data_IF_056565079720
#
_entry.id   IF_056565079720
#
_cell.length_a   1.000
_cell.length_b   1.000
_cell.length_c   1.000
_cell.angle_alpha   90.00
_cell.angle_beta   90.00
_cell.angle_gamma   90.00
#
_symmetry.space_group_name_H-M   'P 1'
#
loop_
_entity.id
_entity.type
_entity.pdbx_description
1 polymer ?
#
# COMPACT_ATOMS: atom_id res chain seq x y z
N UNK A 1 -21.04 56.11 27.16
CA UNK A 1 -21.70 56.34 25.67
C UNK A 1 -20.74 55.44 25.34
N UNK A 2 -20.79 53.69 24.41
CA UNK A 2 -20.18 52.87 24.35
C UNK A 2 -20.37 53.28 22.68
N UNK A 3 -19.16 53.76 21.89
CA UNK A 3 -18.81 54.25 20.44
C UNK A 3 -18.97 52.80 19.81
N UNK A 4 -20.93 52.91 19.12
CA UNK A 4 -21.09 52.03 18.25
C UNK A 4 -20.55 51.43 17.12
N UNK A 5 -19.88 52.70 16.55
CA UNK A 5 -18.78 52.38 15.35
C UNK A 5 -17.45 51.07 15.33
N UNK A 6 -17.27 51.22 16.66
CA UNK A 6 -16.32 50.36 16.66
C UNK A 6 -17.04 48.87 16.83
N UNK A 7 -17.99 48.62 17.60
CA UNK A 7 -18.22 47.28 17.72
C UNK A 7 -18.42 46.30 16.56
N UNK A 8 -19.27 47.23 15.53
CA UNK A 8 -19.68 46.93 13.91
C UNK A 8 -18.06 46.56 13.01
N UNK A 9 -17.29 47.16 13.28
CA UNK A 9 -15.93 47.01 12.98
C UNK A 9 -15.34 45.83 13.22
N UNK A 10 -15.41 45.08 14.54
CA UNK A 10 -14.41 44.24 15.71
C UNK A 10 -15.70 43.31 14.70
N UNK A 11 -17.10 43.18 14.62
CA UNK A 11 -17.90 42.01 14.15
C UNK A 11 -17.48 41.73 12.72
N UNK A 12 -17.00 41.90 11.66
CA UNK A 12 -17.03 42.10 10.54
C UNK A 12 -15.67 41.32 10.34
N UNK A 13 -14.28 41.19 11.24
CA UNK A 13 -13.15 40.92 11.41
C UNK A 13 -13.34 39.57 11.69
N UNK A 14 -14.52 39.70 12.82
CA UNK A 14 -14.67 38.06 13.21
C UNK A 14 -15.51 36.96 12.30
N UNK A 15 -16.34 37.60 11.51
CA UNK A 15 -16.78 36.95 10.26
C UNK A 15 -15.76 36.35 9.07
N UNK A 16 -14.71 37.24 8.83
CA UNK A 16 -14.17 36.80 7.83
C UNK A 16 -12.88 35.74 8.31
N UNK A 17 -12.51 35.74 10.04
CA UNK A 17 -11.91 34.39 10.49
C UNK A 17 -12.31 33.07 10.25
N UNK A 18 -13.73 32.90 10.13
CA UNK A 18 -14.34 31.50 10.12
C UNK A 18 -14.56 30.81 8.85
N UNK A 19 -14.41 31.73 7.73
CA UNK A 19 -14.44 30.86 6.29
C UNK A 19 -12.99 30.60 6.27
N UNK A 20 -11.72 30.61 6.92
CA UNK A 20 -10.56 29.34 6.91
C UNK A 20 -10.52 28.41 7.62
N UNK A 21 -11.74 28.17 8.39
CA UNK A 21 -11.81 26.87 8.86
C UNK A 21 -12.24 25.87 8.87
N UNK A 22 -12.40 25.84 7.01
CA UNK A 22 -12.99 24.87 6.21
C UNK A 22 -12.27 23.73 5.12
N UNK A 23 -10.87 23.83 5.72
CA UNK A 23 -10.24 23.42 4.91
C UNK A 23 -10.70 21.67 5.41
N UNK A 24 -11.21 21.48 5.10
CA UNK A 24 -11.90 19.69 5.31
C UNK A 24 -10.23 19.06 4.72
N UNK A 25 -9.61 18.96 5.46
CA UNK A 25 -8.27 17.92 5.31
C UNK A 25 -8.69 16.81 4.34
N UNK A 26 -8.41 16.51 3.10
CA UNK A 26 -8.52 16.13 1.97
C UNK A 26 -7.62 14.58 2.71
N UNK A 27 -8.35 14.30 3.04
CA UNK A 27 -7.86 12.89 3.64
C UNK A 27 -7.49 11.59 2.63
N UNK A 28 -6.23 11.80 2.10
CA UNK A 28 -5.76 11.60 0.79
C UNK A 28 -6.13 10.02 1.86
N UNK A 29 -7.23 9.48 0.96
CA UNK A 29 -7.17 7.83 1.67
C UNK A 29 -6.30 7.24 0.57
N UNK A 30 -5.14 6.88 0.85
CA UNK A 30 -4.00 6.30 0.44
C UNK A 30 -4.54 4.90 -0.43
N UNK A 31 -4.97 4.38 -1.57
CA UNK A 31 -5.97 3.65 -1.38
C UNK A 31 -4.22 2.40 -2.12
N UNK A 32 -4.44 1.48 -1.03
CA UNK A 32 -3.60 0.82 -0.94
C UNK A 32 -3.74 -0.31 -2.51
N UNK A 33 -2.61 -1.36 -3.05
CA UNK A 33 -3.05 -2.06 -3.96
C UNK A 33 -2.92 -3.49 -3.24
N UNK A 34 -2.64 -4.99 -4.35
CA UNK A 34 -2.76 -5.99 -4.00
C UNK A 34 -1.64 -6.75 -5.01
N UNK A 35 -1.16 -7.80 -4.41
CA UNK A 35 -0.16 -8.68 -5.19
C UNK A 35 -0.95 -9.40 -5.03
N UNK A 36 -0.37 -10.12 -6.03
CA UNK A 36 -1.20 -11.82 -6.66
C UNK A 36 0.10 -12.79 -7.18
N UNK A 37 0.59 -13.46 -6.54
CA UNK A 37 1.57 -14.32 -7.30
C UNK A 37 0.87 -15.70 -8.09
N UNK A 38 1.44 -15.96 -8.82
CA UNK A 38 0.66 -17.44 -9.22
C UNK A 38 1.94 -18.12 -9.49
N UNK A 39 2.38 -19.64 -9.15
CA UNK A 39 3.78 -20.35 -8.99
C UNK A 39 3.18 -21.52 -9.89
N UNK A 40 3.70 -21.88 -10.94
CA UNK A 40 4.00 -22.90 -11.74
C UNK A 40 4.79 -23.60 -11.76
N UNK A 41 4.65 -24.36 -11.49
CA UNK A 41 5.39 -26.69 -10.94
C UNK A 41 4.81 -27.13 -11.87
N UNK A 42 5.17 -28.36 -12.48
CA UNK A 42 4.69 -29.48 -12.98
C UNK A 42 4.62 -30.22 -11.77
N UNK A 43 4.77 -29.88 -10.82
CA UNK A 43 4.13 -30.58 -9.22
C UNK A 43 2.73 -30.40 -9.14
N UNK A 44 2.01 -31.19 -8.48
CA UNK A 44 0.51 -31.52 -8.06
C UNK A 44 0.00 -30.42 -7.07
N UNK A 45 1.12 -29.53 -6.28
CA UNK A 45 0.94 -28.94 -5.29
C UNK A 45 2.27 -27.76 -4.83
N UNK A 46 2.31 -26.81 -4.33
CA UNK A 46 3.10 -25.57 -3.80
C UNK A 46 4.25 -26.10 -2.93
N UNK A 47 5.28 -26.59 -2.76
CA UNK A 47 6.32 -27.02 -2.35
C UNK A 47 6.25 -25.80 -0.36
N UNK A 48 6.37 -26.33 0.35
CA UNK A 48 6.73 -25.40 1.87
C UNK A 48 7.42 -24.50 1.11
N UNK A 49 7.55 -23.05 0.88
CA UNK A 49 8.39 -21.80 0.28
C UNK A 49 8.31 -20.91 1.02
N UNK A 50 9.83 -20.76 1.57
CA UNK A 50 10.20 -19.56 2.20
C UNK A 50 10.75 -18.13 0.99
N UNK A 51 9.57 -17.87 1.34
CA UNK A 51 9.31 -15.85 0.45
C UNK A 51 9.16 -14.72 1.41
N UNK A 52 9.13 -13.70 1.08
CA UNK A 52 9.30 -12.49 1.43
C UNK A 52 8.76 -11.58 0.82
N UNK A 53 8.19 -10.44 0.95
CA UNK A 53 8.30 -8.94 0.16
C UNK A 53 8.94 -7.88 1.15
N UNK A 54 9.60 -7.55 -0.08
CA UNK A 54 10.28 -5.60 0.48
C UNK A 54 10.30 -4.41 -0.07
N UNK A 55 10.26 -3.81 0.53
CA UNK A 55 10.23 -2.24 -0.26
C UNK A 55 11.28 -2.27 -1.28
N UNK A 56 11.78 -1.49 -2.44
CA UNK A 56 12.30 -1.58 -3.25
C UNK A 56 13.73 -0.46 -2.99
N UNK A 57 13.18 0.35 -1.82
CA UNK A 57 14.22 1.86 -1.39
C UNK A 57 14.99 1.52 -0.06
N UNK A 58 15.69 0.35 -0.28
CA UNK A 58 16.79 -0.08 0.53
C UNK A 58 15.70 -0.28 2.35
N UNK A 59 14.45 0.25 2.30
CA UNK A 59 14.03 -0.20 3.82
C UNK A 59 14.15 -1.63 3.86
N UNK A 60 14.70 -2.46 4.83
CA UNK A 60 14.87 -3.67 5.31
C UNK A 60 14.18 -4.22 5.42
N UNK A 61 13.02 -3.84 5.93
CA UNK A 61 11.60 -4.57 7.07
C UNK A 61 10.85 -5.83 5.88
N UNK A 62 11.24 -6.44 6.10
CA UNK A 62 9.93 -7.96 5.65
C UNK A 62 8.74 -7.59 5.54
N UNK A 63 7.56 -7.30 4.67
CA UNK A 63 6.44 -7.74 5.35
C UNK A 63 5.73 -8.73 4.84
N UNK A 64 5.26 -9.40 6.05
CA UNK A 64 5.01 -10.46 6.56
C UNK A 64 3.44 -10.72 6.64
N UNK A 65 2.54 -11.60 6.05
CA UNK A 65 1.00 -12.13 6.58
C UNK A 65 0.54 -12.31 4.99
N UNK A 66 0.37 -13.18 4.47
CA UNK A 66 0.37 -13.71 3.34
C UNK A 66 -0.74 -14.69 3.42
N UNK A 67 -1.95 -14.50 2.62
CA UNK A 67 -2.39 -15.17 2.28
C UNK A 67 -2.17 -16.68 1.23
N UNK A 68 -1.77 -18.19 1.81
CA UNK A 68 -1.21 -18.59 0.36
C UNK A 68 -2.79 -19.61 0.34
N UNK A 69 -2.81 -20.15 -1.08
CA UNK A 69 -3.69 -20.93 -1.12
C UNK A 69 -2.80 -22.07 -2.17
N UNK A 70 -2.45 -23.13 -0.98
CA UNK A 70 -0.80 -24.45 -1.80
C UNK A 70 -1.59 -25.16 -2.97
N UNK A 71 -3.06 -25.28 -3.07
CA UNK A 71 -4.17 -25.83 -4.13
C UNK A 71 -3.97 -24.66 -5.01
N UNK A 72 -4.29 -23.73 -5.29
CA UNK A 72 -4.02 -22.76 -6.51
C UNK A 72 -2.94 -22.66 -7.07
N UNK A 73 -1.98 -22.85 -5.92
CA UNK A 73 -0.51 -22.24 -6.20
C UNK A 73 -0.59 -20.62 -6.09
N UNK A 74 -1.41 -19.94 -5.14
CA UNK A 74 -1.44 -18.79 -5.84
C UNK A 74 -0.69 -18.26 -4.34
N UNK A 75 -0.47 -17.02 -3.89
CA UNK A 75 -0.19 -16.13 -3.18
C UNK A 75 -0.40 -14.84 -3.17
N UNK A 76 -1.40 -14.46 -2.38
CA UNK A 76 -1.55 -12.97 -2.02
C UNK A 76 -1.08 -12.21 -1.16
N UNK A 77 -1.12 -10.42 -1.32
CA UNK A 77 -0.38 -9.74 -0.34
C UNK A 77 -1.70 -8.39 -0.70
N UNK A 78 -2.34 -8.46 0.51
CA UNK A 78 -3.16 -7.22 0.53
C UNK A 78 -2.58 -5.88 0.94
N UNK A 79 -3.22 -4.79 1.01
CA UNK A 79 -2.79 -3.46 1.61
C UNK A 79 -1.38 -3.30 1.16
N UNK A 80 -0.88 -3.33 0.35
CA UNK A 80 0.22 -2.64 0.01
C UNK A 80 0.59 -1.08 -0.26
N UNK A 81 1.20 -0.21 0.28
CA UNK A 81 1.42 0.94 -0.25
C UNK A 81 1.88 0.88 -1.68
N UNK A 82 1.43 2.13 -2.34
CA UNK A 82 2.05 2.18 -3.64
C UNK A 82 3.18 2.67 -3.86
N UNK A 83 4.23 1.84 -4.74
CA UNK A 83 5.58 2.20 -4.90
C UNK A 83 5.84 0.28 -5.15
N UNK A 84 7.77 0.55 -5.18
CA UNK A 84 8.72 -0.33 -5.78
C UNK A 84 9.00 -1.88 -5.12
N UNK A 85 8.74 -2.84 -5.59
CA UNK A 85 9.19 -3.76 -4.20
C UNK A 85 9.77 -4.65 -4.79
N UNK A 86 10.63 -5.86 -4.22
CA UNK A 86 11.24 -7.07 -4.35
C UNK A 86 10.35 -8.42 -3.81
N UNK A 87 9.83 -9.20 -4.56
CA UNK A 87 9.42 -10.55 -4.25
C UNK A 87 10.73 -11.25 -3.93
N UNK A 88 10.93 -12.19 -2.78
CA UNK A 88 12.39 -13.25 -2.55
C UNK A 88 11.72 -14.09 -2.18
N UNK A 89 12.16 -15.44 -2.91
CA UNK A 89 11.64 -16.69 -2.50
C UNK A 89 12.69 -17.52 -2.67
N UNK A 90 13.11 -18.94 -2.00
CA UNK A 90 13.76 -19.69 -2.46
C UNK A 90 13.44 -21.20 -2.88
N UNK A 91 13.78 -21.59 -4.20
CA UNK A 91 13.82 -22.49 -4.79
C UNK A 91 14.90 -23.55 -4.21
N UNK A 92 15.04 -24.44 -4.91
CA UNK A 92 15.35 -25.63 -4.47
C UNK A 92 16.97 -25.30 -5.14
N UNK A 93 17.45 -24.47 -5.98
CA UNK A 93 18.72 -24.13 -6.14
C UNK A 93 19.40 -22.98 -6.01
N UNK A 94 18.69 -22.22 -5.94
CA UNK A 94 18.68 -20.43 -5.46
C UNK A 94 17.79 -19.55 -4.81
N UNK A 95 17.72 -18.68 -4.50
CA UNK A 95 17.22 -17.28 -4.00
C UNK A 95 16.70 -16.60 -4.81
N UNK A 96 15.45 -16.20 -6.07
CA UNK A 96 14.42 -15.73 -6.26
C UNK A 96 14.39 -14.26 -6.07
N UNK A 97 14.89 -13.25 -6.81
CA UNK A 97 14.74 -11.92 -6.40
C UNK A 97 13.99 -11.20 -7.37
N UNK A 98 12.64 -10.34 -7.36
CA UNK A 98 11.79 -9.78 -8.53
C UNK A 98 11.34 -8.68 -8.45
N UNK A 99 11.35 -7.19 -8.92
CA UNK A 99 11.31 -6.88 -8.84
C UNK A 99 9.79 -6.42 -9.62
N UNK A 100 9.00 -5.57 -8.78
CA UNK A 100 7.55 -5.23 -8.89
C UNK A 100 7.22 -4.05 -8.69
N UNK A 101 5.71 -3.56 -9.34
CA UNK A 101 5.18 -2.15 -9.11
C UNK A 101 3.92 -2.21 -8.13
N UNK A 102 3.35 -2.24 -7.21
CA UNK A 102 1.79 -1.73 -6.57
C UNK A 102 1.59 -0.42 -7.10
N UNK A 103 0.51 -0.49 -7.62
CA UNK A 103 -0.24 0.37 -7.97
C UNK A 103 -1.57 0.95 -7.16
N UNK A 104 -2.39 2.27 -7.15
CA UNK A 104 -3.41 2.64 -5.82
C UNK A 104 -4.28 1.84 -6.28
N UNK A 105 -5.02 0.94 -5.71
CA UNK A 105 -6.28 0.50 -5.76
C UNK A 105 -6.51 -0.75 -6.75
N UNK A 106 -5.09 -0.95 -7.39
CA UNK A 106 -5.03 -2.35 -8.17
C UNK A 106 -4.75 -3.54 -7.77
N UNK A 107 -4.60 -4.68 -8.39
CA UNK A 107 -4.12 -5.71 -8.29
C UNK A 107 -2.55 -6.93 -9.41
N UNK A 108 -1.43 -6.35 -8.73
CA UNK A 108 -0.22 -6.72 -9.02
C UNK A 108 -0.26 -8.23 -9.49
N UNK A 109 -0.23 -8.30 -11.04
CA UNK A 109 -0.34 -9.98 -10.80
C UNK A 109 1.04 -10.44 -11.36
N UNK A 110 1.96 -11.27 -10.89
CA UNK A 110 3.16 -12.22 -11.25
C UNK A 110 3.05 -13.70 -11.59
N UNK A 111 3.55 -14.15 -12.29
CA UNK A 111 3.86 -15.36 -12.60
C UNK A 111 5.47 -16.00 -12.67
N UNK A 112 5.38 -16.94 -11.79
CA UNK A 112 6.57 -17.38 -11.43
C UNK A 112 6.77 -18.75 -11.55
N UNK A 113 8.05 -19.23 -11.91
CA UNK A 113 8.30 -21.00 -11.61
C UNK A 113 9.14 -21.04 -10.78
N UNK A 114 9.32 -22.28 -10.32
CA UNK A 114 9.34 -23.28 -8.61
C UNK A 114 10.41 -24.21 -8.99
#
# INVERSE_FOLDING_TARGET
MTNKRTFKMMLLFVAILFTFSSCKKNEVVLRTGTLQVTFVRDASSLPNLNYYVSPSDNATYAISGLDINFEKRILTIKKLNPGNYYLVYDTPYETQRVLFQIHSGETTELTREL
#
